data_IF_030278312115
#
_entry.id   IF_030278312115
#
_cell.length_a   1.000
_cell.length_b   1.000
_cell.length_c   1.000
_cell.angle_alpha   90.00
_cell.angle_beta   90.00
_cell.angle_gamma   90.00
#
_symmetry.space_group_name_H-M   'P 1'
#
loop_
_entity.id
_entity.type
_entity.pdbx_description
1 polymer ?
#
# COMPACT_ATOMS: atom_id res chain seq x y z
N UNK A 1 28.81 -5.46 -19.48
CA UNK A 1 28.26 -5.02 -17.93
C UNK A 1 27.26 -5.54 -17.80
N UNK A 2 26.64 -5.01 -15.98
CA UNK A 2 25.77 -6.03 -15.70
C UNK A 2 24.53 -6.02 -16.48
N UNK A 3 23.35 -6.76 -16.27
CA UNK A 3 22.51 -6.70 -16.74
C UNK A 3 21.43 -5.75 -15.76
N UNK A 4 20.37 -4.86 -16.48
CA UNK A 4 19.52 -4.39 -15.85
C UNK A 4 17.80 -4.42 -16.49
N UNK A 5 16.98 -3.76 -15.90
CA UNK A 5 15.81 -4.25 -15.82
C UNK A 5 15.19 -5.52 -14.80
N UNK A 6 15.99 -6.01 -14.40
CA UNK A 6 16.07 -6.99 -13.33
C UNK A 6 14.49 -7.01 -12.56
N UNK A 7 13.67 -5.77 -12.28
CA UNK A 7 12.73 -5.51 -11.59
C UNK A 7 11.45 -6.22 -12.67
N UNK A 8 11.50 -6.40 -13.70
CA UNK A 8 10.60 -7.20 -14.57
C UNK A 8 10.15 -8.68 -13.46
N UNK A 9 11.21 -9.34 -13.42
CA UNK A 9 10.93 -10.42 -12.76
C UNK A 9 10.69 -10.28 -11.35
N UNK A 10 10.78 -9.43 -10.38
CA UNK A 10 10.01 -9.50 -9.87
C UNK A 10 8.57 -8.98 -9.93
N UNK A 11 8.06 -8.00 -10.81
CA UNK A 11 6.96 -8.03 -11.13
C UNK A 11 6.29 -9.28 -11.72
N UNK A 12 6.88 -9.92 -12.80
CA UNK A 12 6.08 -11.08 -12.59
C UNK A 12 5.97 -12.13 -11.25
N UNK A 13 6.75 -12.24 -10.95
CA UNK A 13 6.68 -13.13 -9.76
C UNK A 13 6.04 -12.56 -8.43
N UNK A 14 5.56 -11.37 -8.66
CA UNK A 14 4.23 -10.72 -7.73
C UNK A 14 2.93 -11.10 -8.17
N UNK A 15 2.78 -10.45 -9.85
CA UNK A 15 1.57 -10.92 -10.53
C UNK A 15 0.99 -12.16 -10.67
N UNK A 16 1.68 -13.55 -11.06
CA UNK A 16 1.07 -14.70 -11.51
C UNK A 16 0.58 -15.30 -9.79
N UNK A 17 1.59 -15.13 -9.02
CA UNK A 17 0.90 -15.55 -7.76
C UNK A 17 -0.39 -15.06 -7.22
N UNK A 18 -0.50 -13.33 -7.55
CA UNK A 18 -1.67 -12.33 -7.19
C UNK A 18 -2.47 -13.47 -8.11
N UNK A 19 -2.81 -13.09 -9.33
CA UNK A 19 -4.25 -13.06 -10.05
C UNK A 19 -4.19 -14.99 -9.85
N UNK A 20 -3.26 -15.78 -9.42
CA UNK A 20 -3.87 -17.66 -9.73
C UNK A 20 -4.26 -17.58 -7.92
N UNK A 21 -4.25 -17.38 -7.31
CA UNK A 21 -4.22 -17.24 -5.70
C UNK A 21 -4.92 -16.68 -5.46
N UNK A 22 -5.23 -14.69 -5.17
CA UNK A 22 -5.81 -13.95 -4.67
C UNK A 22 -7.70 -13.85 -5.36
N UNK A 23 -8.62 -13.90 -4.13
CA UNK A 23 -9.89 -13.27 -4.79
C UNK A 23 -10.02 -11.58 -5.53
N UNK A 24 -10.11 -12.11 -7.09
CA UNK A 24 -9.74 -10.51 -7.90
C UNK A 24 -11.15 -9.83 -8.00
N UNK A 25 -11.70 -10.66 -7.14
CA UNK A 25 -13.19 -9.15 -6.86
C UNK A 25 -12.77 -8.40 -5.65
N UNK A 26 -12.24 -8.84 -4.67
CA UNK A 26 -11.41 -7.92 -3.57
C UNK A 26 -11.16 -6.66 -4.31
N UNK A 27 -11.72 -5.44 -3.70
CA UNK A 27 -11.45 -4.29 -4.02
C UNK A 27 -9.82 -3.71 -3.91
N UNK A 28 -9.09 -4.76 -2.36
CA UNK A 28 -7.90 -3.91 -2.47
C UNK A 28 -6.47 -4.40 -3.01
N UNK A 29 -7.22 -5.67 -3.56
CA UNK A 29 -6.30 -6.18 -4.26
C UNK A 29 -6.11 -6.26 -6.35
N UNK A 30 -7.74 -5.55 -6.63
CA UNK A 30 -7.91 -5.04 -7.63
C UNK A 30 -6.82 -3.42 -7.55
N UNK A 31 -6.89 -2.86 -6.58
CA UNK A 31 -6.16 -1.32 -6.60
C UNK A 31 -4.31 -1.96 -5.47
N UNK A 32 -4.02 -2.86 -5.92
CA UNK A 32 -2.75 -2.90 -5.50
C UNK A 32 -1.99 -3.66 -7.20
N UNK A 33 -2.88 -4.52 -7.60
CA UNK A 33 -2.73 -5.11 -9.14
C UNK A 33 -2.74 -3.69 -10.36
N UNK A 34 -3.64 -2.51 -10.15
CA UNK A 34 -3.82 -1.45 -10.55
C UNK A 34 -2.22 -0.58 -10.62
N UNK A 35 -2.22 -0.51 -9.39
CA UNK A 35 -1.22 -0.11 -8.69
C UNK A 35 0.73 -0.51 -9.68
N UNK A 36 0.65 -1.63 -8.99
CA UNK A 36 1.36 -2.74 -9.80
C UNK A 36 1.89 -2.33 -10.69
N UNK A 37 0.99 -2.67 -11.63
CA UNK A 37 1.15 -2.35 -13.21
C UNK A 37 1.35 -1.44 -13.78
N UNK A 38 0.84 0.02 -13.17
CA UNK A 38 1.06 1.23 -13.87
C UNK A 38 2.00 1.50 -13.49
N UNK A 39 2.34 1.66 -11.85
CA UNK A 39 4.30 1.87 -11.63
C UNK A 39 4.66 0.95 -12.70
N UNK A 40 4.72 0.01 -12.61
CA UNK A 40 5.64 -1.11 -13.66
C UNK A 40 5.91 -1.02 -15.21
N UNK A 41 4.74 -0.04 -15.47
CA UNK A 41 4.77 0.46 -17.18
C UNK A 41 5.51 2.14 -17.09
N UNK A 42 5.50 2.45 -15.90
CA UNK A 42 6.11 3.98 -16.14
C UNK A 42 7.95 3.54 -15.69
N UNK A 43 8.07 2.85 -15.23
CA UNK A 43 9.64 1.73 -15.08
C UNK A 43 10.49 1.87 -16.14
N UNK A 44 9.45 0.66 -16.85
CA UNK A 44 9.67 0.34 -18.35
C UNK A 44 9.33 0.78 -18.97
N UNK A 45 9.07 2.61 -19.13
CA UNK A 45 8.95 3.13 -20.48
C UNK A 45 10.44 3.61 -20.26
N UNK A 46 10.67 4.28 -18.80
CA UNK A 46 11.92 4.64 -18.20
C UNK A 46 13.52 3.75 -18.47
N UNK A 47 13.23 3.25 -18.08
CA UNK A 47 14.83 1.82 -18.79
C UNK A 47 14.29 1.52 -19.84
N UNK A 48 13.42 1.12 -20.89
CA UNK A 48 13.34 1.29 -22.08
C UNK A 48 14.04 2.51 -22.91
N UNK A 49 13.71 3.38 -22.65
CA UNK A 49 14.36 4.71 -23.10
C UNK A 49 15.92 4.91 -22.73
N UNK A 50 16.39 4.35 -21.60
CA UNK A 50 17.53 4.29 -21.43
C UNK A 50 18.40 3.08 -21.96
N UNK A 51 18.12 1.66 -22.36
CA UNK A 51 18.43 0.94 -22.44
C UNK A 51 18.63 0.95 -24.03
N UNK A 52 17.40 0.86 -24.62
CA UNK A 52 16.98 0.98 -26.56
C UNK A 52 17.68 1.85 -27.16
N UNK A 53 17.45 3.13 -26.35
CA UNK A 53 17.50 4.58 -27.00
C UNK A 53 18.42 4.98 -26.49
N UNK A 54 19.83 4.27 -26.07
CA UNK A 54 20.97 4.80 -25.60
C UNK A 54 20.67 6.47 -25.08
N UNK A 55 19.76 6.78 -24.16
CA UNK A 55 19.78 7.72 -23.77
C UNK A 55 19.58 7.89 -22.06
N UNK A 56 20.83 8.07 -21.56
CA UNK A 56 21.25 7.68 -20.14
C UNK A 56 20.23 9.02 -19.31
N UNK A 57 19.74 9.86 -20.07
CA UNK A 57 18.62 10.63 -19.08
C UNK A 57 17.39 9.94 -18.69
N UNK A 58 16.98 8.87 -19.54
CA UNK A 58 15.35 8.35 -19.38
C UNK A 58 14.33 9.08 -19.66
N UNK A 59 13.10 8.51 -18.80
CA UNK A 59 12.73 9.59 -18.67
C UNK A 59 12.62 11.05 -18.20
N UNK A 60 11.96 11.99 -18.20
CA UNK A 60 11.95 13.26 -17.88
C UNK A 60 11.30 13.45 -16.58
N UNK A 61 11.59 13.57 -15.57
CA UNK A 61 11.14 13.24 -14.06
C UNK A 61 9.93 14.12 -14.27
N UNK A 62 9.21 14.84 -15.19
CA UNK A 62 7.87 15.78 -14.88
C UNK A 62 6.98 14.61 -15.46
N UNK A 63 6.93 13.76 -16.46
CA UNK A 63 6.25 12.86 -16.95
C UNK A 63 6.42 11.68 -16.04
N UNK A 64 7.18 11.38 -15.02
CA UNK A 64 7.23 10.21 -13.72
C UNK A 64 6.32 10.54 -12.63
N UNK A 65 6.62 12.42 -12.20
CA UNK A 65 5.55 12.42 -11.55
C UNK A 65 3.96 12.93 -12.23
N UNK A 66 3.88 12.84 -13.30
CA UNK A 66 2.42 13.25 -13.81
C UNK A 66 2.05 12.12 -14.09
N UNK A 67 2.68 11.01 -13.90
CA UNK A 67 2.07 9.05 -13.75
C UNK A 67 1.48 9.23 -12.26
N UNK A 68 2.67 9.65 -11.57
CA UNK A 68 2.62 9.11 -9.89
C UNK A 68 0.81 9.72 -9.50
N UNK A 69 1.15 11.31 -9.98
CA UNK A 69 -0.29 11.90 -9.70
C UNK A 69 -1.55 11.29 -10.55
N UNK A 70 -1.61 11.00 -11.63
CA UNK A 70 -2.21 10.41 -12.20
C UNK A 70 -3.07 9.23 -11.78
N UNK A 71 -2.10 7.82 -11.26
CA UNK A 71 -2.17 7.06 -10.27
C UNK A 71 -2.60 7.14 -8.71
N UNK A 72 -2.22 8.56 -8.42
CA UNK A 72 -2.81 8.53 -7.00
C UNK A 72 -4.23 9.36 -7.45
N UNK A 73 -4.57 10.18 -8.05
CA UNK A 73 -6.18 10.44 -8.21
C UNK A 73 -6.89 9.14 -8.25
N UNK A 74 -6.56 8.00 -9.67
CA UNK A 74 -7.25 6.70 -9.83
C UNK A 74 -8.07 6.38 -8.01
N UNK A 75 -6.37 5.77 -7.60
CA UNK A 75 -6.71 4.85 -5.99
C UNK A 75 -7.36 5.83 -5.07
N UNK A 76 -7.29 7.27 -5.29
CA UNK A 76 -8.25 8.17 -4.53
C UNK A 76 -9.78 8.26 -4.62
N UNK A 77 -9.84 7.84 -5.82
CA UNK A 77 -11.73 7.64 -6.74
C UNK A 77 -12.01 6.48 -6.13
N UNK A 78 -11.11 5.53 -6.49
CA UNK A 78 -11.79 4.24 -6.24
C UNK A 78 -11.93 4.21 -4.72
N UNK A 79 -11.34 4.19 -4.00
CA UNK A 79 -11.36 4.17 -2.09
C UNK A 79 -12.37 4.75 -1.67
N UNK A 80 -12.64 6.31 -2.38
CA UNK A 80 -13.63 6.94 -1.98
C UNK A 80 -14.73 6.53 -2.30
N UNK A 81 -15.15 5.81 -3.50
CA UNK A 81 -16.46 5.69 -3.75
C UNK A 81 -16.63 3.78 -4.02
N UNK A 82 -15.78 3.16 -3.49
CA UNK A 82 -16.11 1.97 -2.95
C UNK A 82 -16.91 1.79 -2.00
N UNK A 83 -17.63 0.67 -1.76
CA UNK A 83 -18.78 0.69 -0.44
C UNK A 83 -17.83 -0.71 -0.16
N UNK A 84 -16.96 -1.56 -0.43
CA UNK A 84 -16.07 -2.73 -0.02
C UNK A 84 -15.04 -2.14 1.06
N UNK A 85 -15.18 -0.42 1.24
CA UNK A 85 -13.48 0.00 1.91
C UNK A 85 -14.39 0.66 2.86
N UNK A 86 -14.88 -0.09 3.95
CA UNK A 86 -15.53 0.52 5.77
C UNK A 86 -14.15 -0.40 6.37
N UNK A 87 -14.22 0.58 7.57
CA UNK A 87 -13.47 0.27 8.93
C UNK A 87 -14.52 -0.07 9.92
N UNK A 88 -14.08 -1.22 10.73
CA UNK A 88 -15.03 -1.26 11.89
C UNK A 88 -14.31 -0.79 13.31
N UNK A 89 -14.66 0.43 13.77
CA UNK A 89 -13.81 0.58 15.33
C UNK A 89 -14.68 -0.50 16.65
N UNK A 90 -13.33 -0.68 17.58
CA UNK A 90 -13.83 -1.15 18.55
C UNK A 90 -14.66 -0.63 19.50
N UNK A 91 -15.91 -1.13 19.68
CA UNK A 91 -16.55 -1.05 20.76
C UNK A 91 -16.12 -1.02 21.99
N UNK A 92 -15.84 -1.57 22.63
CA UNK A 92 -14.79 -1.45 24.03
C UNK A 92 -14.03 -0.04 24.65
N UNK A 93 -13.53 0.82 23.50
CA UNK A 93 -13.19 1.68 23.46
C UNK A 93 -13.98 2.73 23.30
N UNK A 94 -14.77 2.93 22.44
CA UNK A 94 -16.04 4.35 23.00
C UNK A 94 -17.15 4.47 24.05
N UNK A 95 -16.99 3.25 24.70
CA UNK A 95 -17.93 2.55 25.83
C UNK A 95 -17.35 3.53 27.08
N UNK A 96 -15.93 3.71 26.79
CA UNK A 96 -14.96 4.06 28.57
C UNK A 96 -16.13 5.75 28.62
N UNK A 97 -16.36 6.11 27.67
CA UNK A 97 -16.73 7.39 27.98
C UNK A 97 -18.02 7.30 28.24
N UNK A 98 -19.09 6.73 28.13
CA UNK A 98 -20.63 6.06 28.65
C UNK A 98 -20.96 5.20 29.81
N UNK A 99 -20.74 5.35 30.62
CA UNK A 99 -21.33 4.64 31.68
C UNK A 99 -23.05 3.87 31.58
N UNK A 100 -23.27 3.19 30.55
CA UNK A 100 -23.56 2.05 30.77
C UNK A 100 -23.24 0.95 29.91
N UNK A 101 -23.16 0.25 31.05
CA UNK A 101 -22.44 -1.50 30.61
C UNK A 101 -23.66 -2.10 30.05
N UNK A 102 -23.66 -2.89 29.11
CA UNK A 102 -24.98 -3.59 28.81
C UNK A 102 -23.78 -4.75 28.15
N UNK A 103 -23.77 -5.77 29.39
CA UNK A 103 -22.93 -7.24 29.00
C UNK A 103 -23.87 -8.37 28.67
N UNK A 104 -23.67 -8.50 27.36
CA UNK A 104 -24.53 -9.85 26.77
C UNK A 104 -23.13 -10.17 26.62
N UNK A 105 -23.03 -11.45 26.82
CA UNK A 105 -21.57 -12.68 26.85
C UNK A 105 -21.70 -13.91 25.82
N UNK A 106 -23.22 -13.45 25.10
CA UNK A 106 -22.90 -14.82 24.37
C UNK A 106 -23.39 -14.68 23.03
N UNK A 107 -22.43 -13.29 22.46
CA UNK A 107 -22.38 -13.08 20.72
C UNK A 107 -20.97 -12.41 20.32
N UNK A 108 -20.33 -13.61 19.83
CA UNK A 108 -18.86 -13.17 19.16
C UNK A 108 -18.42 -11.67 18.34
N UNK A 109 -19.82 -11.81 18.05
CA UNK A 109 -20.27 -10.41 16.93
C UNK A 109 -19.83 -9.38 17.59
N UNK A 110 -19.95 -8.92 19.05
CA UNK A 110 -20.30 -7.38 19.45
C UNK A 110 -19.22 -6.74 19.96
N UNK A 111 -17.74 -7.27 19.46
CA UNK A 111 -16.57 -6.50 19.98
C UNK A 111 -15.88 -4.92 18.60
N UNK A 112 -16.70 -5.11 17.38
CA UNK A 112 -16.75 -4.06 16.54
C UNK A 112 -18.11 -3.44 16.23
N UNK A 113 -18.39 -2.51 15.98
CA UNK A 113 -19.63 -1.84 15.61
C UNK A 113 -19.64 -2.11 14.17
N UNK A 114 -21.06 -1.73 13.63
CA UNK A 114 -21.19 -1.37 11.90
C UNK A 114 -20.35 -1.05 11.15
N UNK A 115 -19.91 -1.41 10.07
CA UNK A 115 -19.12 -1.28 9.19
C UNK A 115 -19.56 0.16 8.91
N UNK A 116 -18.43 1.32 9.05
CA UNK A 116 -18.55 2.75 8.95
C UNK A 116 -17.45 3.19 7.75
N UNK A 117 -17.98 3.66 6.55
CA UNK A 117 -17.06 4.36 5.88
C UNK A 117 -16.82 5.63 6.46
N UNK A 118 -15.12 5.63 6.46
CA UNK A 118 -14.33 6.94 6.98
C UNK A 118 -13.04 6.88 6.59
N UNK A 119 -13.23 8.31 5.95
CA UNK A 119 -12.00 9.31 5.41
C UNK A 119 -10.64 8.72 7.23
N UNK A 120 -10.12 7.71 7.39
CA UNK A 120 -9.10 7.92 8.46
C UNK A 120 -7.90 7.43 8.27
N UNK A 121 -6.22 7.52 8.66
CA UNK A 121 -5.68 6.90 8.79
C UNK A 121 -4.76 7.38 9.99
N UNK A 122 -3.67 6.24 9.77
CA UNK A 122 -3.50 5.48 11.18
C UNK A 122 -1.98 6.44 11.16
N UNK A 123 -1.72 7.27 12.36
CA UNK A 123 -0.57 7.82 12.42
C UNK A 123 0.47 8.17 13.52
N UNK A 124 1.41 7.33 13.98
CA UNK A 124 1.78 7.52 15.37
C UNK A 124 2.03 8.66 16.11
N UNK A 125 1.93 8.52 17.25
CA UNK A 125 2.30 9.59 18.29
C UNK A 125 0.68 10.64 18.23
N UNK A 126 0.06 10.41 17.54
CA UNK A 126 -1.32 11.67 17.34
C UNK A 126 -2.56 10.87 18.37
N UNK A 127 -3.38 11.86 19.46
CA UNK A 127 -4.62 11.03 19.86
C UNK A 127 -5.17 9.82 19.46
N UNK A 128 -5.40 8.32 19.95
CA UNK A 128 -5.93 7.83 19.22
C UNK A 128 -4.89 6.81 18.29
N UNK A 129 -3.88 7.51 17.87
CA UNK A 129 -3.20 7.58 16.30
C UNK A 129 -4.12 7.37 15.20
N UNK A 130 -4.81 8.29 14.80
CA UNK A 130 -5.47 8.38 14.16
C UNK A 130 -5.87 9.80 13.42
N UNK A 131 -5.59 9.83 12.44
CA UNK A 131 -5.67 11.30 11.77
C UNK A 131 -7.22 11.06 10.83
N UNK A 132 -8.19 11.60 11.14
CA UNK A 132 -9.26 11.91 10.83
C UNK A 132 -9.84 13.26 9.94
N UNK A 133 -10.09 13.25 8.55
CA UNK A 133 -10.06 14.20 7.52
C UNK A 133 -11.06 14.92 7.68
N UNK A 134 -12.23 14.49 8.50
CA UNK A 134 -13.67 14.78 8.49
C UNK A 134 -13.57 15.93 10.05
N UNK A 135 -12.68 15.65 10.57
CA UNK A 135 -12.75 16.85 11.84
C UNK A 135 -11.79 18.04 11.51
N UNK A 136 -10.66 17.40 10.65
CA UNK A 136 -10.05 18.47 10.14
C UNK A 136 -10.29 19.94 9.18
N UNK A 137 -11.87 19.21 8.47
CA UNK A 137 -12.56 19.77 7.73
C UNK A 137 -13.38 20.31 8.22
N UNK A 138 -13.88 20.08 9.65
CA UNK A 138 -15.43 21.03 9.97
C UNK A 138 -16.54 19.94 10.13
N UNK A 139 -16.01 18.71 10.06
CA UNK A 139 -17.29 17.88 10.88
C UNK A 139 -18.19 17.68 9.37
N UNK A 140 -17.87 17.46 9.21
CA UNK A 140 -18.87 16.92 7.69
C UNK A 140 -19.45 17.96 6.70
N UNK A 141 -19.15 19.29 7.04
CA UNK A 141 -19.95 20.04 6.21
C UNK A 141 -19.56 20.29 5.35
N UNK A 142 -18.44 20.10 4.77
CA UNK A 142 -17.85 19.99 3.20
C UNK A 142 -16.95 18.99 2.89
N UNK A 143 -17.58 18.01 2.56
CA UNK A 143 -17.70 16.94 1.69
C UNK A 143 -16.02 16.62 0.59
N UNK A 144 -16.53 17.93 -0.27
CA UNK A 144 -15.73 18.50 -1.18
C UNK A 144 -14.02 18.50 -0.71
N UNK A 145 -14.09 19.39 0.66
CA UNK A 145 -12.45 20.33 1.46
C UNK A 145 -12.14 18.75 1.27
N UNK A 146 -12.81 17.88 2.49
CA UNK A 146 -12.19 16.67 2.68
C UNK A 146 -11.46 15.64 1.71
N UNK A 147 -12.18 15.07 0.99
CA UNK A 147 -12.07 14.57 -0.53
C UNK A 147 -10.73 15.41 -0.90
N UNK A 148 -10.34 16.45 -1.70
CA UNK A 148 -9.56 17.16 -1.66
C UNK A 148 -8.54 17.13 -0.96
N UNK A 149 -8.54 17.18 0.53
CA UNK A 149 -7.49 17.11 1.36
C UNK A 149 -6.88 15.85 1.02
N UNK A 150 -7.76 14.72 1.46
CA UNK A 150 -7.34 12.99 0.96
C UNK A 150 -6.56 12.91 0.05
N UNK A 151 -7.21 13.22 -1.32
CA UNK A 151 -6.72 13.06 -2.65
C UNK A 151 -5.01 13.68 -2.46
N UNK A 152 -4.59 14.75 -2.56
CA UNK A 152 -3.60 15.56 -2.09
C UNK A 152 -2.40 14.56 -0.75
N UNK A 153 -2.64 13.91 0.23
CA UNK A 153 -2.05 13.14 0.77
C UNK A 153 -1.89 12.21 0.06
N UNK A 154 -2.71 11.27 -0.24
CA UNK A 154 -2.63 9.82 -1.35
C UNK A 154 -1.54 10.27 -2.25
N UNK A 155 -1.51 11.62 -3.32
CA UNK A 155 -0.74 11.69 -3.91
C UNK A 155 0.53 12.18 -3.73
N UNK A 156 0.81 13.08 -2.52
CA UNK A 156 1.93 13.19 -2.09
C UNK A 156 2.68 11.84 -1.61
N UNK A 157 2.07 11.21 -0.87
CA UNK A 157 2.79 10.11 -0.15
C UNK A 157 2.85 9.19 -1.04
N UNK A 158 2.42 8.74 -2.40
CA UNK A 158 2.82 7.84 -4.13
C UNK A 158 3.86 8.75 -4.42
N UNK A 159 3.88 10.11 -4.31
CA UNK A 159 4.97 10.66 -5.19
C UNK A 159 6.44 10.17 -4.41
N UNK A 160 6.06 10.60 -2.85
CA UNK A 160 7.03 10.75 -2.00
C UNK A 160 8.02 9.22 -1.90
N UNK A 161 6.99 8.15 -1.33
CA UNK A 161 7.46 7.30 -1.85
C UNK A 161 8.31 6.36 -2.87
N UNK A 162 7.49 6.55 -3.82
CA UNK A 162 7.83 5.76 -5.32
C UNK A 162 9.53 6.57 -5.76
N UNK A 163 9.73 7.82 -5.62
CA UNK A 163 10.54 8.20 -5.69
C UNK A 163 12.02 8.15 -4.53
N UNK A 164 11.52 8.76 -3.38
CA UNK A 164 12.40 7.25 -2.08
C UNK A 164 12.80 6.17 -2.62
N UNK A 165 12.22 5.37 -2.81
CA UNK A 165 12.54 3.89 -3.36
C UNK A 165 13.10 4.07 -4.43
N UNK A 166 12.97 4.37 -5.64
CA UNK A 166 14.23 4.92 -6.69
C UNK A 166 15.44 5.12 -6.12
N UNK A 167 15.54 6.67 -5.39
CA UNK A 167 16.72 7.11 -4.63
C UNK A 167 17.29 6.00 -4.43
N UNK A 168 16.96 4.94 -3.50
CA UNK A 168 17.20 4.13 -2.68
C UNK A 168 17.97 3.01 -3.40
N UNK A 169 17.36 2.78 -4.75
CA UNK A 169 18.05 1.38 -5.58
C UNK A 169 19.58 2.14 -6.14
N UNK A 170 20.25 2.89 -5.47
CA UNK A 170 21.60 3.20 -6.03
C UNK A 170 22.44 2.41 -5.48
N UNK A 171 22.33 1.17 -4.39
CA UNK A 171 23.33 0.36 -3.77
C UNK A 171 22.67 -1.01 -3.82
N UNK A 172 23.85 -1.89 -4.24
CA UNK A 172 22.92 -3.35 -4.28
C UNK A 172 22.46 -3.62 -3.22
N UNK A 173 21.76 -4.49 -3.44
CA UNK A 173 20.56 -5.02 -2.73
C UNK A 173 20.39 -4.40 -1.84
N UNK A 174 20.31 -2.76 -1.07
CA UNK A 174 19.45 -2.07 -0.58
C UNK A 174 18.32 -1.88 -0.47
N UNK A 175 17.64 -1.87 -1.72
CA UNK A 175 16.29 -1.07 -2.12
C UNK A 175 15.42 -2.64 -2.05
N UNK A 176 15.98 -3.60 -2.31
CA UNK A 176 15.14 -4.84 -2.05
C UNK A 176 14.88 -5.61 -1.13
N UNK A 177 16.53 -5.57 -0.31
CA UNK A 177 16.12 -6.05 1.28
C UNK A 177 15.67 -5.08 2.54
N UNK A 178 15.60 -3.78 2.03
CA UNK A 178 14.68 -2.75 2.58
C UNK A 178 13.26 -3.06 2.46
N UNK A 179 12.93 -3.30 1.20
CA UNK A 179 11.28 -3.15 0.37
C UNK A 179 11.07 -4.74 1.27
N UNK A 180 12.00 -6.12 1.19
CA UNK A 180 11.57 -7.11 2.01
C UNK A 180 11.09 -7.15 3.52
N UNK A 181 11.85 -6.31 3.59
CA UNK A 181 11.45 -6.29 5.33
C UNK A 181 10.01 -5.38 5.40
N UNK A 182 9.66 -4.74 4.98
CA UNK A 182 9.01 -3.58 4.88
C UNK A 182 7.57 -4.79 4.38
N UNK A 183 7.82 -4.97 3.68
CA UNK A 183 6.57 -5.55 2.99
C UNK A 183 6.27 -6.99 3.87
N UNK A 184 7.60 -7.37 4.13
CA UNK A 184 6.87 -8.71 5.44
C UNK A 184 5.90 -8.01 6.91
N UNK A 185 6.86 -6.95 7.43
CA UNK A 185 6.04 -6.03 8.16
C UNK A 185 4.40 -5.68 7.81
N UNK A 186 4.48 -5.20 6.82
CA UNK A 186 2.86 -4.94 6.15
C UNK A 186 2.16 -6.18 5.91
N UNK A 187 2.60 -7.29 5.57
CA UNK A 187 2.13 -8.34 5.71
C UNK A 187 1.62 -9.40 6.59
N UNK A 188 2.11 -8.92 8.15
CA UNK A 188 1.83 -9.16 9.32
C UNK A 188 1.11 -8.11 9.82
N UNK A 189 0.90 -6.59 9.29
CA UNK A 189 -0.36 -5.98 9.45
C UNK A 189 -1.46 -6.35 8.89
N UNK A 190 -1.78 -6.64 7.64
CA UNK A 190 -2.79 -7.11 6.55
C UNK A 190 -3.11 -8.04 7.57
N UNK A 191 -2.80 -9.05 7.83
CA UNK A 191 -3.07 -10.01 8.37
C UNK A 191 -4.02 -10.08 10.11
N UNK A 192 -3.17 -9.19 10.56
CA UNK A 192 -3.66 -8.79 11.66
C UNK A 192 -5.13 -7.77 11.92
N UNK A 193 -4.92 -7.08 11.22
CA UNK A 193 -5.93 -5.79 10.85
C UNK A 193 -7.33 -6.49 10.38
N UNK A 194 -7.18 -7.38 9.78
CA UNK A 194 -7.70 -8.91 8.69
C UNK A 194 -8.64 -9.48 9.72
N UNK A 195 -8.10 -10.32 10.72
CA UNK A 195 -8.42 -10.88 11.74
C UNK A 195 -9.57 -10.29 12.49
N UNK A 196 -10.32 -10.63 13.04
CA UNK A 196 -11.22 -10.11 13.88
C UNK A 196 -10.87 -10.47 15.07
N UNK A 197 -10.20 -11.55 15.74
CA UNK A 197 -9.78 -12.22 17.04
C UNK A 197 -8.43 -10.75 17.54
N UNK A 198 -7.41 -10.86 16.40
CA UNK A 198 -6.08 -10.26 16.81
C UNK A 198 -6.51 -8.89 16.56
N UNK A 199 -6.76 -8.19 15.63
CA UNK A 199 -7.44 -6.76 16.00
C UNK A 199 -8.06 -6.20 17.47
N UNK A 200 -9.05 -7.08 17.75
CA UNK A 200 -9.42 -7.00 19.37
C UNK A 200 -8.49 -7.38 20.19
N UNK A 201 -7.38 -7.98 19.88
CA UNK A 201 -7.02 -8.31 20.98
C UNK A 201 -5.41 -7.22 21.17
N UNK A 202 -5.42 -7.08 20.10
CA UNK A 202 -4.45 -5.59 19.93
C UNK A 202 -4.74 -4.42 19.94
N UNK A 203 -6.17 -4.21 20.05
CA UNK A 203 -7.03 -2.92 20.06
C UNK A 203 -6.34 -2.06 18.88
N UNK A 204 -6.62 -2.63 17.73
CA UNK A 204 -6.96 -1.78 16.49
C UNK A 204 -7.82 -1.82 15.71
N UNK A 205 -7.87 -1.28 14.26
CA UNK A 205 -9.02 -1.36 13.75
C UNK A 205 -9.49 -2.50 12.55
N UNK A 206 -10.21 -3.20 13.12
CA UNK A 206 -10.75 -4.43 11.99
C UNK A 206 -10.94 -3.72 10.50
N UNK A 207 -10.29 -4.20 9.74
CA UNK A 207 -10.76 -3.83 8.00
C UNK A 207 -11.26 -5.19 7.70
N UNK A 208 -12.40 -5.23 7.07
CA UNK A 208 -13.05 -6.53 6.41
C UNK A 208 -12.11 -6.66 5.24
N UNK A 209 -12.17 -8.23 4.48
CA UNK A 209 -10.99 -8.39 3.65
C UNK A 209 -9.70 -8.49 3.37
N UNK A 210 -9.85 -7.28 4.33
CA UNK A 210 -7.61 -7.06 3.96
C UNK A 210 -7.01 -8.55 4.05
N UNK A 211 -7.31 -9.44 4.84
CA UNK A 211 -6.79 -10.34 4.81
C UNK A 211 -6.02 -11.03 3.39
N UNK A 212 -6.94 -10.77 2.49
CA UNK A 212 -6.60 -11.15 1.21
C UNK A 212 -5.39 -10.73 0.87
N UNK A 213 -4.66 -9.43 0.97
CA UNK A 213 -3.85 -8.59 0.71
C UNK A 213 -2.13 -9.65 1.49
N UNK A 214 -2.82 -10.28 2.04
CA UNK A 214 -1.59 -10.92 2.77
C UNK A 214 -0.91 -12.23 1.33
N UNK A 215 -1.42 -12.75 0.89
CA UNK A 215 -1.06 -13.61 -0.34
C UNK A 215 -0.22 -12.61 -1.00
N UNK A 216 -0.71 -11.82 -1.49
CA UNK A 216 0.01 -10.58 -2.05
C UNK A 216 1.40 -10.09 -1.71
N UNK A 217 1.64 -9.80 -0.28
CA UNK A 217 2.58 -9.41 0.09
C UNK A 217 3.47 -10.52 0.81
N UNK A 218 2.86 -11.93 0.79
CA UNK A 218 3.72 -13.11 1.13
C UNK A 218 4.39 -13.58 -0.63
N UNK A 219 3.50 -13.25 -1.75
CA UNK A 219 4.40 -13.07 -3.08
C UNK A 219 5.51 -11.99 -3.38
N UNK A 220 4.98 -10.52 -2.85
CA UNK A 220 6.41 -9.81 -2.41
C UNK A 220 7.82 -9.62 -1.55
N UNK A 221 7.29 -10.77 -0.78
CA UNK A 221 8.27 -10.93 0.04
C UNK A 221 9.01 -11.98 -0.52
N UNK A 222 8.56 -12.97 -1.15
CA UNK A 222 9.19 -14.39 -1.37
C UNK A 222 9.87 -13.52 -3.00
N UNK A 223 9.00 -13.08 -3.82
CA UNK A 223 10.16 -12.54 -4.86
C UNK A 223 11.73 -11.06 -4.88
N UNK A 224 11.07 -10.46 -3.71
CA UNK A 224 12.17 -9.25 -3.56
C UNK A 224 13.48 -10.69 -2.74
N UNK A 225 13.08 -11.66 -1.38
CA UNK A 225 14.07 -12.17 -1.26
C UNK A 225 14.60 -12.90 -2.62
N UNK A 226 13.91 -13.56 -3.38
CA UNK A 226 14.42 -14.46 -4.36
C UNK A 226 15.49 -13.43 -5.08
N UNK A 227 15.12 -12.26 -5.48
CA UNK A 227 15.55 -11.35 -6.28
C UNK A 227 16.88 -11.18 -5.12
N UNK A 228 16.68 -10.97 -4.47
CA UNK A 228 18.02 -10.30 -3.50
C UNK A 228 19.20 -11.07 -3.49
N UNK A 229 19.00 -12.57 -3.85
CA UNK A 229 20.09 -13.45 -3.88
C UNK A 229 21.08 -13.14 -5.16
N UNK A 230 20.55 -12.25 -6.32
CA UNK A 230 20.93 -12.08 -7.03
C UNK A 230 21.74 -10.04 -7.17
N UNK A 231 20.92 -9.48 -6.86
CA UNK A 231 20.91 -8.48 -6.50
C UNK A 231 22.21 -7.45 -5.71
N UNK A 232 22.22 -8.84 -4.06
CA UNK A 232 23.38 -8.27 -3.77
C UNK A 232 24.51 -8.29 -3.68
N UNK A 233 25.39 -7.76 -2.72
CA UNK A 233 27.15 -7.46 -3.67
C UNK A 233 27.85 -8.26 -3.58
N UNK A 234 28.78 -8.56 -4.64
CA UNK A 234 28.57 -7.66 -5.81
C UNK A 234 27.32 -8.26 -7.02
N UNK A 235 26.38 -6.96 -7.22
CA UNK A 235 25.39 -7.23 -7.96
C UNK A 235 25.48 -8.27 -9.28
N UNK A 236 24.74 -9.03 -9.63
CA UNK A 236 24.82 -10.16 -10.73
C UNK A 236 23.74 -9.30 -11.67
N UNK A 237 22.87 -8.68 -11.46
CA UNK A 237 21.51 -7.97 -11.86
C UNK A 237 21.21 -6.72 -11.25
N UNK A 238 20.83 -5.86 -11.98
CA UNK A 238 20.45 -4.42 -11.77
C UNK A 238 19.07 -4.49 -11.41
N UNK A 239 18.12 -3.68 -10.21
CA UNK A 239 16.90 -4.06 -10.81
C UNK A 239 16.01 -2.76 -11.38
N UNK A 240 17.01 -2.00 -11.88
CA UNK A 240 16.11 -0.61 -12.56
C UNK A 240 15.15 0.07 -12.08
N UNK A 241 14.70 1.06 -13.05
CA UNK A 241 13.40 1.85 -12.54
C UNK A 241 11.92 0.67 -12.52
N UNK A 242 11.69 0.27 -12.99
CA UNK A 242 10.60 -1.04 -13.75
C UNK A 242 10.67 -1.63 -11.83
N UNK A 243 11.80 -1.97 -10.95
CA UNK A 243 11.46 -2.65 -10.19
C UNK A 243 11.16 -1.41 -8.96
N UNK A 244 11.93 -0.59 -8.88
CA UNK A 244 11.99 0.67 -7.49
C UNK A 244 10.87 1.00 -7.39
N UNK A 245 10.55 1.62 -8.66
CA UNK A 245 9.08 1.96 -8.88
C UNK A 245 7.93 1.43 -8.27
N UNK A 246 8.46 0.21 -8.94
CA UNK A 246 7.00 -1.24 -8.42
C UNK A 246 6.84 -1.20 -6.99
N UNK A 247 8.08 -1.90 -6.40
CA UNK A 247 8.51 -2.09 -5.26
C UNK A 247 7.94 -0.99 -4.45
N UNK A 248 7.77 0.34 -4.69
CA UNK A 248 7.17 1.50 -3.57
C UNK A 248 6.25 1.62 -3.10
N UNK A 249 5.15 1.36 -4.28
CA UNK A 249 3.68 0.51 -4.48
C UNK A 249 3.50 -0.45 -3.19
N UNK A 250 4.58 -1.56 -2.69
CA UNK A 250 3.75 -2.14 -1.78
C UNK A 250 3.80 -1.65 -0.53
N UNK A 251 4.63 -0.68 -0.29
CA UNK A 251 4.59 -0.12 0.89
C UNK A 251 3.58 1.06 1.46
N UNK A 252 2.92 1.31 -0.11
CA UNK A 252 1.76 2.43 -0.12
C UNK A 252 0.40 1.62 0.21
N UNK A 253 0.03 0.35 -0.25
CA UNK A 253 -1.23 -0.27 -0.42
C UNK A 253 -1.67 -0.38 0.41
N UNK A 254 -0.84 -0.14 2.31
CA UNK A 254 -0.80 -0.58 3.49
C UNK A 254 -1.92 0.28 4.27
N UNK A 255 -1.10 1.73 3.99
CA UNK A 255 -0.71 2.99 4.75
C UNK A 255 -2.38 3.76 4.36
N UNK A 256 -3.15 3.51 3.42
CA UNK A 256 -4.17 4.44 3.53
C UNK A 256 -5.54 3.21 3.52
#
# INVERSE_FOLDING_TARGET
GTPTMGGIIILISVLIPTILLCDLTNIYIIIMLITTFWMGLIGFADDYIKVFKNNKKGLAGRFKILGQTLLGIIVCVLMYNHDDIVIRENLQKNQKFENEIIYNLNDNTQYFGDSQKSLKTTIPFFKNNQLDYETLTGDGQKPLITFLLFAFIVVFIITAVSNSANLTDGIDGLATGCSAIIGATLGIFCYVSGNMVFANYLDIMFIPNLSELVVFMSSFVGACVGFLWYNSYPAQVFMGDVGSLSISLFELGINL
#
